data_IF_295775324115
#
_entry.id   IF_295775324115
#
_cell.length_a   1.000
_cell.length_b   1.000
_cell.length_c   1.000
_cell.angle_alpha   90.00
_cell.angle_beta   90.00
_cell.angle_gamma   90.00
#
_symmetry.space_group_name_H-M   'P 1'
#
loop_
_entity.id
_entity.type
_entity.pdbx_description
1 polymer ?
#
# COMPACT_ATOMS: atom_id res chain seq x y z
N UNK A 1 0.47 0.93 -6.21
CA UNK A 1 0.89 2.34 -5.89
C UNK A 1 1.99 2.30 -5.21
N UNK A 2 1.61 1.87 -3.68
CA UNK A 2 2.74 2.42 -2.96
C UNK A 2 3.93 1.27 -3.05
N UNK A 3 3.90 0.24 -3.22
CA UNK A 3 4.66 -0.62 -3.41
C UNK A 3 6.11 -0.18 -4.98
N UNK A 4 5.70 0.05 -6.02
CA UNK A 4 6.18 0.47 -6.77
C UNK A 4 6.76 1.94 -6.82
N UNK A 5 5.95 2.57 -5.85
CA UNK A 5 6.67 4.01 -5.08
C UNK A 5 8.11 3.64 -4.28
N UNK A 6 7.55 2.73 -3.48
CA UNK A 6 8.75 2.17 -2.79
C UNK A 6 9.81 1.55 -3.36
N UNK A 7 9.68 0.73 -4.58
CA UNK A 7 10.89 0.62 -5.24
C UNK A 7 11.60 1.37 -6.23
N UNK A 8 11.13 2.77 -6.32
CA UNK A 8 11.64 4.35 -7.08
C UNK A 8 12.85 5.12 -5.48
N UNK A 9 12.08 4.95 -4.57
CA UNK A 9 12.62 5.39 -2.92
C UNK A 9 13.92 4.87 -2.79
N UNK A 10 13.64 3.25 -2.95
CA UNK A 10 14.85 2.37 -2.75
C UNK A 10 15.65 2.89 -3.68
N UNK A 11 15.73 3.21 -5.05
CA UNK A 11 16.57 3.40 -6.20
C UNK A 11 17.13 4.38 -6.05
N UNK A 12 16.74 5.67 -4.92
CA UNK A 12 16.69 6.74 -4.90
C UNK A 12 16.50 7.75 -5.31
N UNK A 13 15.35 7.69 -6.12
CA UNK A 13 14.71 8.27 -7.24
C UNK A 13 13.86 9.28 -6.09
N UNK A 14 13.27 10.43 -7.12
CA UNK A 14 12.46 11.48 -6.75
C UNK A 14 11.15 11.13 -6.77
N UNK A 15 10.28 12.30 -6.55
CA UNK A 15 9.02 12.77 -6.41
C UNK A 15 8.60 12.57 -8.32
N UNK A 16 9.27 13.33 -9.38
CA UNK A 16 9.17 13.22 -10.27
C UNK A 16 9.16 11.83 -10.71
N UNK A 17 10.07 11.01 -10.32
CA UNK A 17 9.92 9.63 -11.38
C UNK A 17 8.68 8.80 -10.67
N UNK A 18 7.82 9.09 -9.04
CA UNK A 18 6.77 8.51 -9.34
C UNK A 18 5.93 8.66 -9.68
N UNK A 19 6.01 10.19 -10.29
CA UNK A 19 4.91 10.79 -10.92
C UNK A 19 4.67 10.28 -12.57
N UNK A 20 5.75 10.20 -12.86
CA UNK A 20 5.96 9.23 -14.47
C UNK A 20 5.89 7.81 -13.82
N UNK A 21 6.07 7.37 -13.29
CA UNK A 21 5.91 5.83 -12.95
C UNK A 21 4.50 5.75 -12.80
N UNK A 22 3.52 6.27 -11.93
CA UNK A 22 1.97 6.12 -11.49
C UNK A 22 1.18 7.08 -12.38
N UNK A 23 1.45 7.80 -13.32
CA UNK A 23 0.57 8.65 -14.22
C UNK A 23 -0.35 9.62 -13.13
N UNK A 24 0.02 9.81 -12.25
CA UNK A 24 -1.08 10.32 -11.10
C UNK A 24 -0.35 11.98 -11.13
N UNK A 25 -1.21 12.79 -10.43
CA UNK A 25 -1.58 14.29 -10.60
C UNK A 25 -0.12 14.83 -9.49
N UNK A 26 0.85 15.39 -9.72
CA UNK A 26 1.85 16.05 -8.76
C UNK A 26 1.21 15.96 -7.24
N UNK A 27 0.32 16.61 -7.01
CA UNK A 27 0.02 16.82 -5.83
C UNK A 27 0.26 14.82 -4.76
N UNK A 28 -0.83 14.33 -5.21
CA UNK A 28 -1.09 12.50 -5.03
C UNK A 28 0.36 11.77 -5.26
N UNK A 29 1.52 12.37 -6.62
CA UNK A 29 2.25 12.07 -6.45
C UNK A 29 3.56 12.10 -5.26
N UNK A 30 3.47 13.57 -4.75
CA UNK A 30 4.18 13.53 -3.43
C UNK A 30 3.57 13.06 -2.23
N UNK A 31 2.34 12.91 -1.70
CA UNK A 31 1.85 11.86 -0.77
C UNK A 31 1.41 10.78 -1.08
N UNK A 32 1.94 10.44 -2.36
CA UNK A 32 2.58 8.56 -2.49
C UNK A 32 4.23 8.53 -2.24
N UNK A 33 4.86 9.14 -2.88
CA UNK A 33 6.00 9.16 -2.84
C UNK A 33 5.97 9.45 -0.63
N UNK A 34 5.68 10.39 -0.11
CA UNK A 34 6.01 10.74 1.39
C UNK A 34 5.64 9.02 2.06
N UNK A 35 4.64 8.87 1.71
CA UNK A 35 3.71 7.42 2.41
C UNK A 35 4.93 5.85 1.99
N UNK A 36 5.38 6.02 0.71
CA UNK A 36 6.16 4.79 0.71
C UNK A 36 7.38 5.16 1.64
N UNK A 37 7.89 6.10 2.04
CA UNK A 37 9.35 6.01 2.90
C UNK A 37 9.29 5.99 4.13
N UNK A 38 7.47 5.35 4.17
CA UNK A 38 8.06 5.01 6.05
C UNK A 38 7.03 3.24 5.81
N UNK A 39 7.23 2.83 4.96
CA UNK A 39 7.34 1.37 4.90
C UNK A 39 8.15 0.58 3.95
N UNK A 40 8.78 -0.29 4.56
CA UNK A 40 9.96 -1.14 3.81
C UNK A 40 9.04 -2.08 2.59
N UNK A 41 9.73 -2.79 1.36
CA UNK A 41 9.33 -3.53 0.62
C UNK A 41 8.82 -4.52 1.25
N UNK A 42 9.29 -5.12 2.21
CA UNK A 42 8.66 -6.66 3.04
C UNK A 42 7.38 -6.55 3.97
N UNK A 43 7.46 -5.19 4.21
CA UNK A 43 6.22 -4.92 4.97
C UNK A 43 5.06 -4.89 3.72
N UNK A 44 5.18 -4.01 2.45
CA UNK A 44 4.15 -3.62 1.58
C UNK A 44 3.86 -4.74 0.94
N UNK A 45 4.88 -5.88 0.73
CA UNK A 45 4.34 -7.10 0.39
C UNK A 45 3.41 -8.27 1.09
N UNK A 46 3.95 -8.15 2.69
CA UNK A 46 3.16 -8.39 3.68
C UNK A 46 1.48 -8.05 3.94
N UNK A 47 1.62 -6.52 3.58
CA UNK A 47 0.01 -5.96 3.53
C UNK A 47 -0.23 -6.48 2.29
N UNK A 48 0.18 -6.53 1.39
CA UNK A 48 -0.45 -7.02 -0.17
C UNK A 48 -0.85 -8.40 0.38
N UNK A 49 -0.14 -9.30 0.74
CA UNK A 49 -0.67 -10.74 0.81
C UNK A 49 -1.83 -10.89 1.78
N UNK A 50 -1.79 -10.20 2.89
CA UNK A 50 -3.01 -10.19 3.85
C UNK A 50 -3.91 -9.48 3.11
N UNK A 51 -3.98 -8.52 2.49
CA UNK A 51 -5.53 -8.67 1.52
C UNK A 51 -6.14 -9.04 0.64
N UNK A 52 -4.95 -10.00 -0.23
CA UNK A 52 -5.46 -10.93 -1.14
C UNK A 52 -6.08 -12.14 -0.05
N UNK A 53 -5.76 -12.25 1.10
CA UNK A 53 -5.81 -13.54 1.87
C UNK A 53 -7.60 -13.58 2.09
N UNK A 54 -7.87 -11.82 2.44
CA UNK A 54 -8.95 -11.67 2.92
C UNK A 54 -10.36 -11.30 2.19
N UNK A 55 -9.65 -10.78 0.78
CA UNK A 55 -10.87 -11.04 -0.60
C UNK A 55 -11.08 -12.65 -0.92
N UNK A 56 -9.81 -13.31 -0.26
CA UNK A 56 -10.40 -15.06 -0.61
C UNK A 56 -11.51 -15.00 0.36
N UNK A 57 -10.88 -15.03 1.46
CA UNK A 57 -12.08 -15.47 2.82
C UNK A 57 -13.56 -15.17 2.33
N UNK A 58 -13.55 -13.98 2.32
CA UNK A 58 -14.69 -12.92 1.90
C UNK A 58 -15.77 -13.53 1.13
N UNK A 59 -15.17 -13.93 0.00
CA UNK A 59 -15.69 -15.27 -1.50
C UNK A 59 -16.58 -16.04 -0.97
N UNK A 60 -15.74 -16.53 0.41
CA UNK A 60 -16.40 -17.75 0.68
C UNK A 60 -17.41 -17.58 1.99
N UNK A 61 -17.71 -16.16 2.57
CA UNK A 61 -18.82 -16.17 3.42
C UNK A 61 -18.12 -16.86 4.72
N UNK A 62 -16.40 -16.61 4.92
CA UNK A 62 -15.78 -17.05 6.23
C UNK A 62 -16.24 -15.66 7.27
N UNK A 63 -15.92 -14.68 6.51
CA UNK A 63 -16.18 -13.40 7.61
C UNK A 63 -16.55 -12.26 6.63
N UNK A 64 -17.67 -11.42 7.45
CA UNK A 64 -17.56 -9.89 6.43
C UNK A 64 -16.60 -9.47 6.48
N UNK A 65 -16.52 -8.66 5.07
CA UNK A 65 -15.67 -7.92 4.25
C UNK A 65 -15.33 -6.41 5.33
N UNK A 66 -15.93 -6.16 5.56
CA UNK A 66 -15.95 -4.97 6.41
C UNK A 66 -15.66 -5.00 7.36
N UNK A 67 -16.37 -5.76 8.47
CA UNK A 67 -15.52 -6.24 10.20
C UNK A 67 -13.78 -6.34 9.64
N UNK A 68 -13.50 -7.56 8.55
CA UNK A 68 -12.16 -7.58 8.40
C UNK A 68 -10.80 -6.77 8.07
N UNK A 69 -11.65 -5.82 7.26
CA UNK A 69 -11.05 -4.43 6.97
C UNK A 69 -10.96 -3.34 8.18
N UNK A 70 -11.87 -3.25 8.83
CA UNK A 70 -11.75 -2.43 9.82
C UNK A 70 -10.76 -2.91 10.60
N UNK A 71 -10.31 -3.88 11.23
CA UNK A 71 -9.12 -4.65 11.99
C UNK A 71 -8.19 -4.57 11.23
N UNK A 72 -7.94 -4.49 9.80
CA UNK A 72 -7.09 -4.56 9.36
C UNK A 72 -6.61 -3.23 9.23
N UNK A 73 -7.26 -2.26 9.24
CA UNK A 73 -6.94 -1.18 9.28
C UNK A 73 -6.22 -0.54 10.10
N UNK A 74 -6.87 -0.68 11.64
CA UNK A 74 -6.14 -0.64 12.68
C UNK A 74 -5.05 -1.32 13.09
N UNK A 75 -4.26 -2.25 12.16
CA UNK A 75 -3.25 -3.01 12.74
C UNK A 75 -2.41 -2.38 11.86
N UNK A 76 -2.66 -1.84 10.23
CA UNK A 76 -1.81 -0.81 9.49
C UNK A 76 -1.67 0.59 10.04
N UNK A 77 -2.21 0.89 10.49
CA UNK A 77 -2.43 2.81 10.83
C UNK A 77 -1.90 2.91 12.27
N UNK A 78 -2.09 1.89 12.83
CA UNK A 78 -1.86 2.28 14.32
C UNK A 78 -0.51 1.66 14.50
N UNK A 79 0.57 1.96 13.86
CA UNK A 79 2.08 1.72 14.03
C UNK A 79 2.41 3.24 13.13
#
# INVERSE_FOLDING_TARGET
MLTQAREIVEARGMVQDVQEALGVHPFVAGKVFQQAGRFTMRTLESIYRRLLKMDEAAKTSAMPLDMALEMFVMEVAGK
#
